data_IF_452354612549
#
_entry.id   IF_452354612549
#
_cell.length_a   1.000
_cell.length_b   1.000
_cell.length_c   1.000
_cell.angle_alpha   90.00
_cell.angle_beta   90.00
_cell.angle_gamma   90.00
#
_symmetry.space_group_name_H-M   'P 1'
#
loop_
_entity.id
_entity.type
_entity.pdbx_description
1 polymer ?
#
# COMPACT_ATOMS: atom_id res chain seq x y z
N UNK A 1 7.08 -5.94 -21.49
CA UNK A 1 7.11 -4.36 -20.20
C UNK A 1 7.90 -5.23 -19.51
N UNK A 2 8.90 -5.13 -18.80
CA UNK A 2 9.52 -5.49 -17.96
C UNK A 2 9.47 -4.70 -16.65
N UNK A 3 8.88 -5.98 -15.70
CA UNK A 3 8.71 -5.05 -14.43
C UNK A 3 9.63 -5.10 -13.17
N UNK A 4 10.99 -3.92 -13.88
CA UNK A 4 11.95 -3.68 -13.35
C UNK A 4 11.70 -2.40 -12.17
N UNK A 5 10.90 -2.01 -12.06
CA UNK A 5 10.68 -0.85 -10.94
C UNK A 5 9.70 -0.46 -10.34
N UNK A 6 9.16 -1.32 -9.38
CA UNK A 6 8.50 -1.67 -8.32
C UNK A 6 9.79 -1.23 -7.22
N UNK A 7 9.31 0.06 -6.77
CA UNK A 7 10.28 0.60 -6.07
C UNK A 7 9.75 -0.25 -4.41
N UNK A 8 10.24 -1.31 -3.85
CA UNK A 8 9.52 -2.19 -2.72
C UNK A 8 9.90 -1.10 -1.19
N UNK A 9 10.41 0.19 -1.24
CA UNK A 9 10.39 1.46 -0.68
C UNK A 9 9.16 1.42 -0.16
N UNK A 10 9.12 1.36 1.26
CA UNK A 10 7.69 1.63 1.62
C UNK A 10 7.73 3.03 2.08
N UNK A 11 6.21 3.33 2.24
CA UNK A 11 6.03 4.86 1.65
C UNK A 11 4.99 5.19 2.76
N UNK A 12 5.39 6.33 3.89
CA UNK A 12 4.72 6.89 5.20
C UNK A 12 3.62 7.56 4.69
N UNK A 13 2.09 6.83 5.32
CA UNK A 13 1.15 7.74 4.88
C UNK A 13 0.74 8.32 6.12
N UNK A 14 0.68 8.04 7.94
CA UNK A 14 0.66 8.59 9.00
C UNK A 14 1.30 7.56 10.10
N UNK A 15 1.20 8.16 11.42
CA UNK A 15 2.33 7.46 12.52
C UNK A 15 2.11 6.15 12.04
N UNK A 16 1.53 5.02 12.26
CA UNK A 16 1.91 4.04 12.27
C UNK A 16 1.66 3.07 11.11
N UNK A 17 1.01 3.88 10.00
CA UNK A 17 0.33 3.12 8.30
C UNK A 17 1.43 3.58 7.36
N UNK A 18 1.92 2.44 6.59
CA UNK A 18 2.83 2.19 5.52
C UNK A 18 2.19 1.89 4.10
N UNK A 19 2.19 2.39 3.21
CA UNK A 19 1.65 1.58 1.94
C UNK A 19 3.22 1.33 1.21
N UNK A 20 2.97 -0.24 0.30
CA UNK A 20 4.04 -0.24 -0.47
C UNK A 20 3.25 -1.25 -2.08
N UNK A 21 4.40 -1.19 -3.30
CA UNK A 21 3.94 -1.49 -4.23
C UNK A 21 3.99 -3.30 -3.90
N UNK A 22 3.23 -4.14 -4.47
CA UNK A 22 3.29 -5.00 -4.44
C UNK A 22 2.72 -5.66 -5.83
N UNK A 23 3.09 -6.85 -6.34
CA UNK A 23 2.99 -7.29 -8.36
C UNK A 23 1.23 -7.26 -8.38
N UNK A 24 0.18 -7.73 -7.63
CA UNK A 24 -1.02 -7.46 -7.39
C UNK A 24 -1.96 -6.06 -6.89
N UNK A 25 -1.48 -5.07 -5.99
CA UNK A 25 -1.55 -4.13 -5.84
C UNK A 25 -0.96 -3.21 -4.34
N UNK A 26 -1.72 -2.13 -4.37
CA UNK A 26 -1.44 -1.59 -2.96
C UNK A 26 -1.27 -2.40 -1.95
N UNK A 27 -0.14 -2.82 -1.07
CA UNK A 27 -0.46 -3.09 0.18
C UNK A 27 -0.21 -2.44 1.50
N UNK A 28 -1.60 -1.41 2.47
CA UNK A 28 -1.54 -0.88 3.22
C UNK A 28 -1.29 -1.61 4.21
N UNK A 29 -0.21 -1.51 5.04
CA UNK A 29 0.14 -2.09 6.86
C UNK A 29 -0.07 -1.28 8.08
N UNK A 30 -1.02 -1.56 9.09
CA UNK A 30 -0.64 -0.47 10.06
C UNK A 30 0.29 -1.54 11.05
N UNK A 31 1.06 -1.01 11.28
CA UNK A 31 2.45 -1.53 12.38
C UNK A 31 2.28 -0.57 13.35
N UNK A 32 1.93 -1.99 14.83
CA UNK A 32 1.67 -1.01 15.95
C UNK A 32 3.11 -1.45 16.70
N UNK A 33 3.73 -0.24 17.69
CA UNK A 33 5.02 -0.27 18.55
C UNK A 33 4.59 -0.72 19.74
N UNK A 34 5.60 -2.19 19.86
CA UNK A 34 5.63 -2.86 20.85
C UNK A 34 7.07 -2.49 21.69
N UNK A 35 7.49 -1.49 22.55
CA UNK A 35 8.62 -0.72 22.62
C UNK A 35 9.79 -0.80 21.35
N UNK A 36 11.15 -1.09 21.52
CA UNK A 36 11.56 -0.86 19.90
C UNK A 36 11.22 -1.66 18.87
N UNK A 37 10.44 -2.49 18.40
CA UNK A 37 9.78 -3.43 17.65
C UNK A 37 8.27 -2.81 17.04
N UNK A 38 8.16 -2.85 16.10
CA UNK A 38 7.19 -2.70 14.61
C UNK A 38 6.72 -3.95 14.90
N UNK A 39 5.42 -4.35 15.22
CA UNK A 39 4.79 -5.64 15.15
C UNK A 39 3.56 -4.92 13.73
N UNK A 40 3.53 -5.97 12.83
CA UNK A 40 3.15 -5.72 11.73
C UNK A 40 1.49 -6.72 11.85
N UNK A 41 0.56 -5.52 12.22
CA UNK A 41 -0.78 -6.10 13.06
C UNK A 41 -1.60 -6.12 11.57
N UNK A 42 -1.74 -5.31 10.90
CA UNK A 42 -2.50 -5.40 9.81
C UNK A 42 -2.38 -5.03 8.33
N UNK A 43 -3.31 -5.92 7.46
CA UNK A 43 -2.71 -5.66 6.01
C UNK A 43 -3.69 -5.78 5.05
N UNK A 44 -3.86 -4.78 4.16
CA UNK A 44 -5.50 -4.84 3.71
C UNK A 44 -4.62 -4.86 1.66
N UNK A 45 -4.93 -5.19 0.99
CA UNK A 45 -4.20 -5.41 -0.78
C UNK A 45 -4.90 -4.64 -0.89
N UNK A 46 -5.26 -3.63 -1.44
CA UNK A 46 -6.07 -2.97 -2.86
C UNK A 46 -5.53 -3.47 -3.98
N UNK A 47 -6.41 -4.03 -5.01
CA UNK A 47 -5.70 -4.66 -6.10
C UNK A 47 -6.03 -3.71 -6.76
N UNK A 48 -4.92 -3.97 -8.32
CA UNK A 48 -4.66 -2.56 -8.87
C UNK A 48 -5.85 -2.27 -9.88
N UNK A 49 -6.88 -3.37 -9.96
CA UNK A 49 -7.96 -3.20 -10.93
C UNK A 49 -8.93 -2.40 -10.34
N UNK A 50 -8.91 -2.77 -9.20
CA UNK A 50 -10.06 -1.29 -8.20
C UNK A 50 -9.91 -0.06 -8.14
N UNK A 51 -8.61 -0.50 -7.57
CA UNK A 51 -7.37 1.35 -8.15
C UNK A 51 -7.62 1.56 -8.63
N UNK A 52 -7.61 1.48 -9.97
CA UNK A 52 -8.05 1.59 -11.83
C UNK A 52 -9.53 2.59 -11.76
N UNK A 53 -10.00 1.46 -11.46
CA UNK A 53 -11.49 1.68 -11.41
C UNK A 53 -12.17 2.74 -10.63
N UNK A 54 -11.29 3.32 -8.91
CA UNK A 54 -11.72 4.26 -8.25
C UNK A 54 -11.15 6.00 -9.20
N UNK A 55 -9.77 5.40 -9.77
CA UNK A 55 -8.89 6.99 -10.32
C UNK A 55 -10.51 6.99 -11.73
N UNK A 56 -10.97 6.10 -12.40
CA UNK A 56 -11.67 6.47 -13.59
C UNK A 56 -13.16 7.05 -13.17
N UNK A 57 -13.25 6.56 -11.84
CA UNK A 57 -14.59 7.19 -11.34
C UNK A 57 -14.94 8.72 -10.51
N UNK A 58 -13.50 9.10 -10.17
CA UNK A 58 -13.05 10.40 -9.74
C UNK A 58 -13.05 11.25 -10.88
N UNK A 59 -12.67 10.76 -12.22
CA UNK A 59 -12.13 11.48 -13.47
C UNK A 59 -13.37 11.82 -13.70
N UNK A 60 -14.62 11.32 -13.21
CA UNK A 60 -16.09 11.49 -14.31
C UNK A 60 -16.89 12.66 -13.10
N UNK A 61 -16.84 13.09 -12.30
CA UNK A 61 -16.80 13.75 -11.43
C UNK A 61 -16.58 15.20 -11.16
#
# INVERSE_FOLDING_TARGET
MSNKHLSRMPHHVREDVWWYDERGGICIISAWRDGDRYIRTDSFLIPWRDLRRAIERKDRK
#
